data_IF_464122895465
#
_entry.id   IF_464122895465
#
_cell.length_a   1.000
_cell.length_b   1.000
_cell.length_c   1.000
_cell.angle_alpha   90.00
_cell.angle_beta   90.00
_cell.angle_gamma   90.00
#
_symmetry.space_group_name_H-M   'P 1'
#
loop_
_entity.id
_entity.type
_entity.pdbx_description
1 polymer ?
#
# COMPACT_ATOMS: atom_id res chain seq x y z
N UNK A 1 -27.16 -19.59 -13.06
CA UNK A 1 -25.34 -20.24 -12.73
C UNK A 1 -24.24 -19.49 -13.55
N UNK A 2 -24.79 -19.10 -14.42
CA UNK A 2 -23.22 -18.27 -14.72
C UNK A 2 -23.09 -16.81 -14.13
N UNK A 3 -24.28 -15.90 -13.59
CA UNK A 3 -23.85 -14.81 -12.81
C UNK A 3 -23.35 -15.27 -11.54
N UNK A 4 -23.74 -16.21 -10.22
CA UNK A 4 -23.10 -16.76 -8.94
C UNK A 4 -21.76 -16.98 -9.09
N UNK A 5 -22.20 -17.62 -10.74
CA UNK A 5 -20.53 -18.11 -10.38
C UNK A 5 -19.45 -16.80 -10.68
N UNK A 6 -19.72 -15.71 -11.61
CA UNK A 6 -18.52 -14.52 -11.78
C UNK A 6 -19.00 -13.57 -10.82
N UNK A 7 -19.90 -14.25 -9.90
CA UNK A 7 -19.78 -13.23 -8.28
C UNK A 7 -18.32 -13.69 -7.59
N UNK A 8 -18.51 -15.21 -7.74
CA UNK A 8 -17.78 -16.10 -6.74
C UNK A 8 -16.02 -16.11 -6.90
N UNK A 9 -15.75 -16.25 -9.01
CA UNK A 9 -14.70 -15.56 -9.47
C UNK A 9 -13.97 -14.24 -8.96
N UNK A 10 -15.38 -12.80 -8.91
CA UNK A 10 -14.60 -11.88 -8.09
C UNK A 10 -14.32 -11.53 -6.85
N UNK A 11 -14.72 -12.69 -6.01
CA UNK A 11 -14.57 -12.53 -4.52
C UNK A 11 -13.03 -12.99 -4.52
N UNK A 12 -13.27 -14.46 -5.18
CA UNK A 12 -11.49 -15.00 -5.14
C UNK A 12 -10.81 -14.55 -5.80
N UNK A 13 -10.75 -13.63 -7.08
CA UNK A 13 -10.01 -12.83 -7.67
C UNK A 13 -9.44 -11.77 -6.66
N UNK A 14 -10.14 -11.03 -5.85
CA UNK A 14 -9.97 -10.29 -4.69
C UNK A 14 -9.13 -10.18 -3.68
N UNK A 15 -9.73 -11.53 -2.91
CA UNK A 15 -8.86 -12.48 -1.93
C UNK A 15 -7.41 -12.81 -2.09
N UNK A 16 -7.34 -13.85 -3.35
CA UNK A 16 -6.06 -13.44 -3.87
C UNK A 16 -5.00 -12.53 -4.20
N UNK A 17 -5.42 -11.51 -4.51
CA UNK A 17 -4.88 -10.06 -5.10
C UNK A 17 -4.44 -9.67 -3.90
N UNK A 18 -5.55 -9.39 -2.18
CA UNK A 18 -5.29 -9.05 -0.69
C UNK A 18 -4.32 -9.98 -0.49
N UNK A 19 -4.22 -11.19 -0.03
CA UNK A 19 -3.25 -11.83 0.17
C UNK A 19 -2.40 -11.68 -0.48
N UNK A 20 -2.03 -12.07 -1.74
CA UNK A 20 -0.20 -11.48 -2.22
C UNK A 20 0.21 -10.71 -1.90
N UNK A 21 -0.73 -9.58 -1.78
CA UNK A 21 0.06 -8.07 -1.49
C UNK A 21 0.16 -7.84 0.03
N UNK A 22 -0.55 -8.32 1.13
CA UNK A 22 -0.38 -8.94 2.76
C UNK A 22 0.89 -9.78 2.38
N UNK A 23 1.04 -10.66 1.81
CA UNK A 23 1.93 -11.75 2.04
C UNK A 23 3.78 -10.78 1.98
N UNK A 24 3.26 -9.97 0.89
CA UNK A 24 4.70 -9.01 -0.06
C UNK A 24 4.96 -8.14 1.21
N UNK A 25 3.82 -7.28 1.84
CA UNK A 25 4.17 -6.55 2.84
C UNK A 25 4.76 -7.25 4.02
N UNK A 26 4.03 -8.12 4.62
CA UNK A 26 4.69 -9.14 5.65
C UNK A 26 6.28 -9.00 5.12
N UNK A 27 6.71 -9.84 4.19
CA UNK A 27 8.04 -10.21 3.56
C UNK A 27 8.85 -8.87 3.84
N UNK A 28 8.41 -7.88 3.02
CA UNK A 28 9.45 -6.59 3.15
C UNK A 28 9.93 -6.38 4.51
N UNK A 29 8.67 -6.17 5.56
CA UNK A 29 8.90 -5.61 6.69
C UNK A 29 10.10 -6.72 7.75
N UNK A 30 9.87 -8.36 7.22
CA UNK A 30 11.17 -9.17 7.93
C UNK A 30 12.09 -8.62 7.47
N UNK A 31 12.28 -8.41 5.83
CA UNK A 31 13.84 -8.14 5.54
C UNK A 31 13.83 -7.01 5.82
N UNK A 32 13.52 -5.92 6.19
CA UNK A 32 13.68 -4.77 6.90
C UNK A 32 13.68 -4.53 8.22
N UNK A 33 13.43 -5.57 9.13
CA UNK A 33 13.75 -5.86 10.70
C UNK A 33 15.36 -6.82 10.50
N UNK A 34 14.98 -7.32 9.35
CA UNK A 34 16.45 -8.20 9.68
C UNK A 34 17.77 -7.51 9.07
N UNK A 35 17.19 -6.29 8.61
CA UNK A 35 18.41 -5.78 8.13
C UNK A 35 18.66 -4.53 9.28
N UNK A 36 17.89 -4.02 9.58
CA UNK A 36 17.80 -2.86 11.16
C UNK A 36 18.62 -3.41 12.02
N UNK A 37 18.39 -4.96 12.46
CA UNK A 37 18.93 -5.38 13.67
C UNK A 37 20.33 -5.26 13.12
N UNK A 38 20.93 -5.34 12.10
CA UNK A 38 22.62 -5.04 11.75
C UNK A 38 22.97 -3.55 11.45
N UNK A 39 22.44 -2.59 10.96
CA UNK A 39 21.93 -1.34 10.08
C UNK A 39 21.31 -0.43 11.04
N UNK A 40 21.40 -0.27 12.26
CA UNK A 40 20.37 0.62 12.91
C UNK A 40 19.28 2.21 12.44
N UNK A 41 18.50 2.51 12.29
CA UNK A 41 18.23 3.78 11.45
C UNK A 41 19.02 4.65 12.88
N UNK A 42 18.78 4.11 13.78
CA UNK A 42 19.04 5.40 14.84
C UNK A 42 20.76 5.67 14.57
N UNK A 43 21.21 7.37 14.57
CA UNK A 43 22.08 7.56 14.28
C UNK A 43 22.33 8.14 12.33
N UNK A 44 21.58 7.20 11.70
CA UNK A 44 21.82 7.89 10.14
C UNK A 44 21.78 9.48 10.22
N UNK A 45 21.09 10.42 10.48
CA UNK A 45 20.84 11.50 10.54
C UNK A 45 22.18 12.28 10.98
N UNK A 46 23.10 11.90 11.75
CA UNK A 46 24.73 12.24 12.09
C UNK A 46 25.16 12.05 10.67
N UNK A 47 25.05 10.98 9.77
CA UNK A 47 25.72 9.78 9.65
C UNK A 47 25.49 9.86 8.14
N UNK A 48 26.03 10.13 6.56
CA UNK A 48 25.22 10.12 5.52
C UNK A 48 25.87 9.03 5.23
N UNK A 49 26.89 7.96 5.37
CA UNK A 49 27.53 6.94 4.95
C UNK A 49 27.11 6.47 5.12
N UNK A 50 26.41 6.01 7.05
CA UNK A 50 25.63 5.18 7.35
C UNK A 50 24.07 5.11 6.81
N UNK A 51 23.40 6.45 6.68
CA UNK A 51 22.15 6.51 5.57
C UNK A 51 22.55 5.76 3.84
N UNK A 52 23.49 5.96 3.20
CA UNK A 52 23.65 4.99 1.98
C UNK A 52 23.84 3.74 2.19
N UNK A 53 24.59 3.58 3.07
CA UNK A 53 24.71 2.24 3.33
C UNK A 53 23.22 1.43 3.62
N UNK A 54 22.38 2.06 4.71
CA UNK A 54 21.02 1.41 4.70
C UNK A 54 20.23 1.31 3.56
N UNK A 55 20.62 2.29 3.02
CA UNK A 55 19.33 2.61 1.44
C UNK A 55 20.00 1.17 0.91
N UNK A 56 21.58 1.10 0.44
CA UNK A 56 22.15 -0.34 -0.10
C UNK A 56 21.34 -1.96 0.12
N UNK A 57 21.82 -1.43 1.79
CA UNK A 57 20.90 -2.98 2.11
C UNK A 57 19.59 -3.25 2.09
N UNK A 58 18.72 -2.21 2.23
CA UNK A 58 17.10 -2.43 1.94
C UNK A 58 17.20 -2.28 0.31
N UNK A 59 17.25 -2.02 -0.66
CA UNK A 59 17.17 -2.01 -1.96
C UNK A 59 17.13 -3.49 -2.36
N UNK A 60 17.73 -4.73 -2.56
CA UNK A 60 17.67 -5.79 -2.98
C UNK A 60 16.14 -6.59 -2.42
N UNK A 61 15.66 -6.06 -1.22
CA UNK A 61 14.75 -6.70 -0.73
C UNK A 61 13.41 -6.06 -1.34
N UNK A 62 13.42 -5.09 -1.74
CA UNK A 62 12.40 -3.74 -2.13
C UNK A 62 12.37 -4.39 -4.12
N UNK A 63 13.43 -4.30 -4.45
CA UNK A 63 13.80 -4.73 -5.66
C UNK A 63 12.79 -6.13 -6.04
N UNK A 64 12.87 -7.32 -5.27
CA UNK A 64 12.47 -8.34 -4.76
C UNK A 64 11.32 -8.20 -4.96
N UNK A 65 10.24 -7.63 -4.05
CA UNK A 65 9.10 -7.59 -4.02
C UNK A 65 8.62 -6.71 -5.11
N UNK A 66 8.81 -5.90 -5.66
CA UNK A 66 8.68 -5.13 -7.29
C UNK A 66 8.34 -5.88 -8.43
N UNK A 67 9.36 -7.03 -8.37
CA UNK A 67 9.59 -7.91 -9.68
C UNK A 67 9.01 -9.26 -9.11
N UNK A 68 8.35 -9.20 -8.41
CA UNK A 68 7.97 -10.65 -7.85
C UNK A 68 6.35 -10.92 -7.77
N UNK A 69 6.42 -9.50 -7.15
CA UNK A 69 4.61 -9.45 -7.06
C UNK A 69 4.02 -8.61 -7.95
N UNK A 70 2.84 -9.44 -8.28
CA UNK A 70 1.98 -8.80 -9.80
C UNK A 70 1.36 -7.55 -9.51
N UNK A 71 0.96 -7.61 -8.19
CA UNK A 71 -0.04 -6.47 -7.97
C UNK A 71 0.92 -5.32 -7.02
N UNK A 72 2.20 -5.17 -6.87
CA UNK A 72 3.20 -4.31 -6.36
C UNK A 72 3.36 -3.42 -7.69
N UNK A 73 3.25 -2.17 -7.04
CA UNK A 73 3.47 -1.17 -8.15
C UNK A 73 4.32 0.55 -7.43
N UNK A 74 4.46 -0.20 -5.78
CA UNK A 74 5.45 0.38 -4.96
C UNK A 74 5.84 -0.33 -3.97
N UNK A 75 7.24 -0.37 -3.58
CA UNK A 75 7.80 -0.71 -1.84
C UNK A 75 8.73 0.33 -1.73
N UNK A 76 8.19 0.37 -0.14
CA UNK A 76 9.97 1.15 0.11
C UNK A 76 10.13 0.60 2.56
N UNK A 77 10.83 1.52 2.72
CA UNK A 77 10.73 1.45 4.08
C UNK A 77 10.15 3.27 4.72
N UNK A 78 9.54 3.80 5.77
CA UNK A 78 9.60 4.83 5.87
C UNK A 78 9.85 5.00 7.42
N UNK A 79 10.70 5.81 8.02
CA UNK A 79 11.01 5.92 9.10
C UNK A 79 10.64 7.46 9.44
N UNK A 80 10.15 8.11 11.00
CA UNK A 80 10.30 8.72 11.38
C UNK A 80 10.51 9.18 12.80
N UNK A 81 11.85 9.60 12.94
CA UNK A 81 12.68 9.68 14.09
C UNK A 81 13.09 11.38 14.89
N UNK A 82 11.95 11.10 16.09
CA UNK A 82 11.79 11.81 16.68
C UNK A 82 12.35 11.82 18.25
N UNK A 83 13.86 11.12 18.41
CA UNK A 83 14.03 11.25 19.79
C UNK A 83 14.69 12.02 20.40
N UNK A 84 14.92 12.07 21.72
CA UNK A 84 15.68 13.56 22.55
C UNK A 84 17.07 14.08 21.91
N UNK A 85 17.81 13.28 21.09
CA UNK A 85 18.99 13.51 21.02
C UNK A 85 19.34 14.21 19.42
N UNK A 86 17.60 14.55 18.82
CA UNK A 86 18.11 15.10 17.57
C UNK A 86 17.61 16.26 17.86
N UNK A 87 17.96 17.73 17.57
CA UNK A 87 17.44 18.97 17.39
C UNK A 87 15.88 19.08 16.28
N UNK A 88 15.74 18.53 15.71
CA UNK A 88 14.18 18.28 14.83
C UNK A 88 14.20 17.08 14.43
N UNK A 89 13.48 16.45 14.24
CA UNK A 89 13.06 15.44 13.55
C UNK A 89 13.28 14.48 12.32
N UNK A 90 13.75 13.14 12.38
CA UNK A 90 13.94 13.17 10.96
C UNK A 90 13.88 12.09 10.19
N UNK A 91 13.62 12.29 9.10
CA UNK A 91 12.51 11.37 8.10
C UNK A 91 13.69 10.64 7.37
N UNK A 92 13.52 9.43 7.14
CA UNK A 92 14.08 8.61 6.53
C UNK A 92 13.27 7.80 5.13
N UNK A 93 13.34 7.75 4.00
CA UNK A 93 12.27 7.22 3.01
C UNK A 93 13.46 6.47 1.68
N UNK A 94 13.13 5.36 2.04
CA UNK A 94 13.82 4.39 0.66
C UNK A 94 12.47 3.85 0.33
N UNK A 95 12.27 4.31 -0.87
CA UNK A 95 10.40 4.09 -1.74
C UNK A 95 10.88 4.08 -3.41
N UNK A 96 10.78 2.67 -3.61
CA UNK A 96 11.03 2.48 -5.01
C UNK A 96 9.66 1.98 -5.62
N UNK A 97 9.11 2.78 -7.20
CA UNK A 97 8.19 2.14 -7.74
C UNK A 97 8.23 1.83 -9.23
N UNK A 98 7.22 1.53 -9.71
CA UNK A 98 6.95 1.28 -11.37
C UNK A 98 6.71 2.18 -12.08
N UNK A 99 7.22 2.41 -12.98
CA UNK A 99 6.38 4.30 -13.55
C UNK A 99 5.06 3.16 -14.18
N UNK A 100 4.04 3.70 -13.52
CA UNK A 100 2.79 3.60 -14.75
C UNK A 100 2.74 3.29 -16.53
N UNK A 101 3.52 4.09 -16.88
CA UNK A 101 3.73 3.83 -18.42
C UNK A 101 4.97 3.31 -18.96
N UNK A 102 5.57 3.21 -18.20
CA UNK A 102 7.02 2.85 -18.58
C UNK A 102 7.23 0.89 -18.15
N UNK A 103 6.67 0.81 -17.14
CA UNK A 103 7.30 -0.18 -16.10
C UNK A 103 8.62 0.03 -15.69
N UNK A 104 9.44 0.88 -16.26
CA UNK A 104 10.74 1.22 -15.45
C UNK A 104 10.38 1.54 -13.94
N UNK A 105 11.66 0.87 -13.58
CA UNK A 105 11.53 1.24 -11.89
C UNK A 105 12.30 2.28 -11.65
N UNK A 106 11.55 3.50 -10.48
CA UNK A 106 12.43 4.28 -10.05
C UNK A 106 12.13 4.56 -8.25
N UNK A 107 13.28 5.17 -8.04
CA UNK A 107 13.13 5.92 -6.90
C UNK A 107 12.79 6.86 -6.64
N UNK A 108 12.21 7.19 -5.45
CA UNK A 108 11.29 8.72 -4.81
C UNK A 108 12.62 9.16 -4.42
N UNK A 109 13.58 9.92 -5.34
CA UNK A 109 14.65 10.79 -4.01
C UNK A 109 13.97 11.53 -3.81
N UNK A 110 14.45 12.05 -2.78
CA UNK A 110 13.19 13.45 -1.79
C UNK A 110 14.61 14.28 -0.87
N UNK A 111 14.94 14.95 -0.85
CA UNK A 111 15.62 15.87 0.18
C UNK A 111 15.11 15.90 1.07
N UNK A 112 15.59 15.95 2.80
CA UNK A 112 15.47 16.06 3.95
C UNK A 112 13.90 17.24 3.62
N UNK A 113 13.94 18.35 3.18
CA UNK A 113 13.29 19.76 3.21
C UNK A 113 11.93 19.24 2.61
N UNK A 114 12.11 18.58 1.96
CA UNK A 114 10.91 18.13 0.93
C UNK A 114 10.21 17.00 1.83
N UNK A 115 11.01 16.13 2.50
CA UNK A 115 10.31 14.80 3.47
C UNK A 115 9.66 15.77 4.29
N UNK A 116 10.20 16.67 4.94
CA UNK A 116 9.34 17.56 5.95
C UNK A 116 8.12 18.15 5.64
N UNK A 117 8.46 18.84 4.85
CA UNK A 117 7.21 19.24 4.14
C UNK A 117 6.07 18.18 3.78
N UNK A 118 6.34 17.44 3.32
CA UNK A 118 5.18 16.11 2.74
C UNK A 118 4.86 15.28 4.24
N UNK A 119 5.60 15.13 5.35
CA UNK A 119 5.43 14.61 6.46
C UNK A 119 4.57 13.63 6.77
N UNK A 120 5.31 12.21 6.33
CA UNK A 120 4.55 10.76 6.13
C UNK A 120 4.22 10.37 6.95
N UNK A 121 4.81 10.81 8.51
CA UNK A 121 3.99 10.64 9.53
C UNK A 121 2.99 10.83 9.58
N UNK A 122 1.89 11.81 8.83
CA UNK A 122 0.76 12.24 9.31
C UNK A 122 -0.43 11.32 8.27
N UNK A 123 0.30 10.58 7.15
CA UNK A 123 -0.37 9.96 6.59
C UNK A 123 -1.11 8.99 6.79
N UNK A 124 -2.36 8.43 6.91
CA UNK A 124 -3.37 7.51 7.43
C UNK A 124 -2.86 6.01 7.15
N UNK A 125 -1.94 5.66 6.26
CA UNK A 125 -1.34 4.52 6.40
C UNK A 125 0.30 3.92 7.52
N UNK A 126 1.17 5.27 7.54
CA UNK A 126 1.92 5.41 8.55
C UNK A 126 1.12 5.11 9.82
N UNK A 127 0.01 6.60 10.28
CA UNK A 127 -0.28 6.59 11.42
C UNK A 127 -0.76 5.20 11.99
N UNK A 128 -1.95 4.86 11.20
CA UNK A 128 -2.67 3.56 11.95
C UNK A 128 -1.94 1.86 11.81
N UNK A 129 -0.90 2.17 10.75
CA UNK A 129 0.03 1.02 11.52
C UNK A 129 0.05 0.65 12.71
N UNK A 130 0.31 1.09 13.56
CA UNK A 130 1.18 0.59 15.04
C UNK A 130 -0.32 -0.10 15.74
N UNK A 131 -1.50 -0.04 15.49
CA UNK A 131 -2.53 -0.22 16.02
C UNK A 131 -3.16 -1.36 15.39
N UNK A 132 -2.53 -1.60 14.22
CA UNK A 132 -3.14 -2.87 13.41
C UNK A 132 -2.75 -4.67 13.73
N UNK A 133 -3.62 -5.26 14.43
CA UNK A 133 -3.51 -6.36 14.62
C UNK A 133 -2.77 -7.38 13.28
N UNK A 134 -2.55 -6.54 12.23
CA UNK A 134 -2.04 -7.19 10.75
C UNK A 134 -1.22 -6.40 9.95
N UNK A 135 -1.28 -6.51 8.57
CA UNK A 135 -0.69 -5.57 7.48
C UNK A 135 -2.48 -4.56 7.83
N UNK A 136 -1.93 -3.09 7.98
CA UNK A 136 -2.71 -2.04 7.36
C UNK A 136 -2.93 -1.69 6.29
N UNK A 137 -4.23 -1.84 5.54
CA UNK A 137 -4.84 -1.48 4.01
C UNK A 137 -5.07 -0.18 4.12
N UNK A 138 -4.88 1.08 3.91
CA UNK A 138 -5.27 2.22 3.30
C UNK A 138 -5.26 2.75 1.86
N UNK A 139 -6.93 3.15 1.62
CA UNK A 139 -7.01 4.18 0.15
C UNK A 139 -8.42 2.90 -0.22
N UNK A 140 -8.84 3.80 -1.16
CA UNK A 140 -8.01 4.22 -2.45
C UNK A 140 -8.24 6.07 -1.65
N UNK A 141 -6.95 6.36 -1.96
CA UNK A 141 -6.26 7.88 -1.71
C UNK A 141 -5.86 8.12 -3.28
N UNK A 142 -5.43 9.26 -3.63
CA UNK A 142 -4.31 10.03 -5.10
C UNK A 142 -3.44 9.96 -3.89
N UNK A 143 -2.07 9.32 -4.43
CA UNK A 143 -1.07 9.50 -4.39
C UNK A 143 -0.41 10.50 -5.30
N UNK A 144 -0.60 11.99 -4.69
CA UNK A 144 0.24 12.75 -5.21
C UNK A 144 1.61 13.01 -5.14
N UNK A 145 2.49 11.99 -4.92
CA UNK A 145 4.05 12.00 -4.16
C UNK A 145 4.48 11.38 -5.49
N UNK A 146 4.45 10.03 -5.89
CA UNK A 146 4.87 9.00 -6.60
C UNK A 146 4.19 9.24 -8.07
N UNK A 147 2.86 8.85 -8.28
CA UNK A 147 1.99 8.23 -9.13
C UNK A 147 0.56 9.32 -9.41
N UNK A 148 0.48 9.63 -8.55
CA UNK A 148 -0.88 10.83 -9.24
C UNK A 148 -1.96 9.95 -9.48
N UNK A 149 -2.00 8.86 -8.97
CA UNK A 149 -2.98 8.01 -9.07
C UNK A 149 -3.80 7.36 -8.12
N UNK A 150 -4.89 6.60 -8.46
CA UNK A 150 -5.42 5.99 -6.95
C UNK A 150 -4.70 4.85 -6.69
N UNK A 151 -4.48 4.84 -5.43
CA UNK A 151 -3.78 4.09 -4.81
C UNK A 151 -4.09 3.62 -3.46
N UNK A 152 -3.90 2.38 -3.46
CA UNK A 152 -4.06 1.20 -2.00
C UNK A 152 -2.48 1.39 -1.49
N UNK A 153 -2.15 1.59 -0.09
CA UNK A 153 -1.03 1.06 0.52
C UNK A 153 -1.10 0.30 1.92
N UNK A 154 -0.67 -1.30 1.76
CA UNK A 154 -0.46 -2.01 2.29
C UNK A 154 0.84 -1.89 2.71
N UNK A 155 0.98 -1.61 4.87
CA UNK A 155 1.74 -1.09 5.95
C UNK A 155 1.79 -1.87 7.02
N UNK A 156 3.15 -2.49 7.02
CA UNK A 156 3.35 -3.27 8.41
C UNK A 156 4.28 -2.57 9.09
N UNK A 157 4.13 -3.09 10.51
CA UNK A 157 5.21 -2.06 11.77
C UNK A 157 6.93 -2.93 11.48
N UNK A 158 7.58 -1.94 11.40
CA UNK A 158 8.96 -2.64 11.53
C UNK A 158 9.26 -2.25 12.99
N UNK A 159 9.70 -3.10 14.15
CA UNK A 159 10.01 -2.82 15.65
C UNK A 159 11.33 -3.92 15.79
N UNK A 160 11.79 -2.62 16.19
CA UNK A 160 13.46 -3.51 16.74
C UNK A 160 13.16 -3.11 18.61
N UNK A 161 13.51 -4.36 19.10
CA UNK A 161 13.52 -4.52 20.60
C UNK A 161 12.46 -3.50 21.08
N UNK A 162 10.67 -4.51 20.93
CA UNK A 162 10.03 -4.02 20.96
C UNK A 162 9.23 -2.57 20.27
N UNK A 163 10.18 -1.40 20.09
CA UNK A 163 9.93 -0.39 19.63
C UNK A 163 9.76 0.06 18.15
N UNK A 164 8.59 0.18 17.52
CA UNK A 164 8.63 0.48 16.36
C UNK A 164 9.17 1.95 15.65
N UNK A 165 10.39 1.44 14.78
CA UNK A 165 11.27 1.83 14.17
C UNK A 165 10.80 2.69 13.15
N UNK A 166 9.66 2.49 12.58
CA UNK A 166 9.20 2.46 10.85
C UNK A 166 7.60 1.61 10.32
N UNK A 167 7.95 1.83 9.34
CA UNK A 167 6.54 1.39 8.22
C UNK A 167 7.34 0.39 7.15
N UNK A 168 7.34 -0.76 6.90
CA UNK A 168 7.47 -1.08 5.69
C UNK A 168 6.45 -1.07 4.95
N UNK A 169 5.96 -0.81 3.79
CA UNK A 169 4.92 -0.42 3.11
C UNK A 169 4.88 -0.93 1.77
N UNK A 170 3.73 -1.56 0.92
CA UNK A 170 3.59 -2.04 -0.39
C UNK A 170 2.44 -1.07 -1.21
N UNK A 171 2.10 -0.68 -2.15
CA UNK A 171 1.34 -0.01 -2.86
C UNK A 171 1.17 -0.64 -4.18
N UNK A 172 -0.16 -0.80 -4.09
CA UNK A 172 -1.35 -1.39 -5.64
C UNK A 172 -2.04 -0.19 -6.05
N UNK A 173 -1.80 0.12 -7.39
CA UNK A 173 -2.38 1.07 -8.17
C UNK A 173 -4.06 0.26 -7.86
N UNK A 174 -4.95 1.34 -7.58
CA UNK A 174 -6.31 0.93 -8.27
C UNK A 174 -6.51 0.43 -9.62
N UNK A 175 -5.74 0.68 -10.71
CA UNK A 175 -5.75 0.00 -12.27
C UNK A 175 -5.54 -1.05 -11.97
N UNK A 176 -4.73 -1.81 -11.58
CA UNK A 176 -4.34 -3.13 -11.05
C UNK A 176 -5.31 -3.77 -10.57
N UNK A 177 -6.15 -3.77 -10.12
CA UNK A 177 -7.16 -4.11 -9.63
C UNK A 177 -8.41 -4.12 -10.66
N UNK A 178 -8.43 -3.22 -11.07
CA UNK A 178 -9.40 -2.85 -12.55
C UNK A 178 -9.01 -3.91 -13.33
N UNK A 179 -7.85 -4.09 -13.82
CA UNK A 179 -7.34 -4.62 -15.21
C UNK A 179 -7.79 -6.29 -13.92
N UNK A 180 -7.47 -6.68 -13.63
CA UNK A 180 -7.88 -8.11 -12.55
C UNK A 180 -9.13 -8.64 -13.15
N UNK A 181 -10.38 -7.53 -12.59
CA UNK A 181 -11.84 -7.64 -12.70
C UNK A 181 -12.21 -7.40 -13.97
N UNK A 182 -11.70 -6.41 -14.19
CA UNK A 182 -12.65 -6.39 -15.67
C UNK A 182 -12.95 -7.49 -16.62
N UNK A 183 -12.73 -8.43 -16.76
CA UNK A 183 -12.86 -9.55 -17.97
C UNK A 183 -13.93 -10.73 -17.19
N UNK A 184 -13.75 -10.40 -15.97
CA UNK A 184 -14.67 -11.51 -14.88
C UNK A 184 -16.06 -10.43 -15.23
N UNK A 185 -16.06 -9.17 -14.75
CA UNK A 185 -17.14 -8.23 -14.43
C UNK A 185 -18.05 -7.87 -16.27
N UNK A 186 -16.98 -7.75 -16.94
CA UNK A 186 -17.84 -7.74 -18.55
C UNK A 186 -18.67 -8.86 -18.73
N UNK A 187 -18.63 -9.90 -18.04
CA UNK A 187 -18.93 -11.62 -18.54
C UNK A 187 -20.50 -11.61 -17.53
N UNK A 188 -20.31 -10.19 -16.59
CA UNK A 188 -21.07 -10.39 -15.18
C UNK A 188 -22.76 -9.75 -15.55
N UNK A 189 -24.01 -10.19 -14.97
CA UNK A 189 -25.22 -9.41 -15.52
C UNK A 189 -25.19 -8.38 -14.68
N UNK A 190 -24.35 -8.79 -13.38
CA UNK A 190 -24.98 -7.47 -12.02
C UNK A 190 -23.37 -6.44 -12.21
N UNK A 191 -23.87 -5.27 -11.84
CA UNK A 191 -23.02 -4.14 -11.81
C UNK A 191 -22.49 -4.58 -10.14
N UNK A 192 -21.31 -4.00 -10.10
CA UNK A 192 -20.12 -4.20 -9.22
C UNK A 192 -19.44 -3.20 -8.58
N UNK A 193 -19.93 -3.04 -7.34
CA UNK A 193 -19.08 -1.81 -6.82
C UNK A 193 -18.16 -2.43 -5.54
N UNK A 194 -17.09 -1.91 -5.42
CA UNK A 194 -15.93 -2.38 -4.15
C UNK A 194 -15.49 -1.20 -3.34
N UNK A 195 -15.63 -1.27 -2.16
CA UNK A 195 -15.27 -0.30 -1.05
C UNK A 195 -14.34 -0.71 0.09
N UNK A 196 -13.70 0.27 0.35
CA UNK A 196 -12.74 -0.15 1.90
C UNK A 196 -14.20 -0.18 2.94
N UNK A 197 -13.30 -0.15 3.97
CA UNK A 197 -14.19 -0.10 4.75
C UNK A 197 -14.76 0.79 5.77
N UNK A 198 -14.47 1.97 5.51
CA UNK A 198 -14.97 3.40 5.40
C UNK A 198 -16.18 3.63 3.90
N UNK A 199 -16.88 2.80 3.56
CA UNK A 199 -17.69 3.01 2.73
C UNK A 199 -16.69 3.75 0.55
N UNK A 200 -15.35 4.23 1.20
CA UNK A 200 -14.83 4.64 0.05
C UNK A 200 -14.60 3.51 -1.15
N UNK A 201 -15.29 4.09 -2.18
CA UNK A 201 -14.84 3.20 -3.48
C UNK A 201 -14.27 2.72 -4.01
N UNK A 202 -13.38 1.85 -4.16
CA UNK A 202 -12.03 1.28 -4.74
C UNK A 202 -12.46 1.01 -5.88
N UNK A 203 -13.52 0.52 -6.11
CA UNK A 203 -14.10 -0.30 -7.93
C UNK A 203 -15.17 -0.15 -8.38
N UNK A 204 -15.57 -0.04 -9.58
CA UNK A 204 -17.08 0.36 -9.95
C UNK A 204 -17.26 -0.14 -11.44
N UNK A 205 -18.29 -0.71 -11.47
CA UNK A 205 -18.75 -0.99 -13.01
C UNK A 205 -20.09 -0.15 -13.30
N UNK A 206 -20.40 0.73 -12.20
CA UNK A 206 -21.44 0.76 -12.32
C UNK A 206 -21.49 2.57 -12.47
N UNK A 207 -21.85 3.55 -13.45
CA UNK A 207 -21.82 4.69 -13.83
C UNK A 207 -21.86 5.63 -12.76
N UNK A 208 -22.64 5.65 -12.15
CA UNK A 208 -22.88 6.48 -11.31
C UNK A 208 -21.76 6.64 -9.83
N UNK A 209 -21.50 5.59 -9.32
CA UNK A 209 -20.36 5.19 -8.41
C UNK A 209 -18.83 5.19 -8.74
N UNK A 210 -17.88 6.14 -8.73
CA UNK A 210 -16.91 6.87 -9.03
C UNK A 210 -15.89 6.17 -7.84
N UNK A 211 -14.39 5.78 -8.30
CA UNK A 211 -13.05 5.54 -7.05
C UNK A 211 -13.30 6.77 -6.98
N UNK A 212 -12.83 6.50 -5.33
CA UNK A 212 -12.61 7.48 -4.33
C UNK A 212 -13.97 8.43 -3.78
N UNK A 213 -15.36 8.46 -4.11
CA UNK A 213 -16.04 9.34 -3.62
C UNK A 213 -16.93 7.43 -2.87
N UNK A 214 -17.26 8.40 -1.71
CA UNK A 214 -18.22 7.82 -0.23
C UNK A 214 -19.70 7.12 -1.70
N UNK A 215 -19.51 5.78 -0.84
CA UNK A 215 -21.02 4.57 -1.55
C UNK A 215 -22.17 5.54 -0.83
N UNK A 216 -23.48 5.90 -1.73
CA UNK A 216 -24.64 6.46 -1.15
C UNK A 216 -25.12 5.00 -2.40
N UNK A 217 -25.69 4.16 -2.38
CA UNK A 217 -26.76 3.32 -2.73
C UNK A 217 -28.09 3.33 -2.41
N UNK A 218 -28.81 3.92 -3.39
CA UNK A 218 -30.53 3.69 -3.18
C UNK A 218 -31.26 3.19 -4.15
N UNK A 219 -30.45 1.41 -4.34
CA UNK A 219 -31.21 0.79 -4.68
C UNK A 219 -30.98 -0.66 -4.56
N UNK A 220 -31.77 -2.04 -4.42
CA UNK A 220 -31.61 -2.90 -4.30
C UNK A 220 -30.40 -3.56 -4.58
N UNK A 221 -29.49 -3.88 -3.67
CA UNK A 221 -28.18 -5.23 -4.06
C UNK A 221 -28.01 -6.20 -2.72
N UNK A 222 -27.05 -7.04 -3.40
CA UNK A 222 -26.47 -7.78 -2.40
C UNK A 222 -25.25 -7.79 -1.78
N UNK A 223 -24.59 -8.07 -1.03
CA UNK A 223 -23.40 -7.59 -0.49
C UNK A 223 -22.45 -8.79 0.12
N UNK A 224 -21.23 -9.27 -0.19
CA UNK A 224 -20.32 -9.98 0.56
C UNK A 224 -19.17 -9.07 1.17
N UNK A 225 -18.93 -9.34 2.41
CA UNK A 225 -17.18 -8.51 2.50
C UNK A 225 -16.50 -9.57 2.71
N UNK A 226 -15.27 -9.30 2.74
CA UNK A 226 -14.10 -10.17 3.58
C UNK A 226 -13.21 -9.15 3.98
N UNK A 227 -11.91 -9.38 4.30
CA UNK A 227 -11.30 -9.06 5.65
C UNK A 227 -10.84 -6.87 5.14
N UNK A 228 -10.78 -7.59 3.43
CA UNK A 228 -10.14 -5.93 2.72
C UNK A 228 -11.34 -5.16 2.25
N UNK A 229 -12.47 -5.77 1.60
CA UNK A 229 -13.27 -4.52 1.46
C UNK A 229 -14.46 -5.90 1.43
N UNK A 230 -15.66 -4.33 1.42
CA UNK A 230 -16.90 -4.55 0.69
C UNK A 230 -17.62 -4.82 -0.59
N UNK A 231 -17.91 -5.79 -1.31
CA UNK A 231 -18.62 -5.75 -2.63
C UNK A 231 -19.99 -6.06 -2.61
N UNK A 232 -20.77 -4.68 -3.47
CA UNK A 232 -21.72 -5.14 -3.66
C UNK A 232 -22.00 -5.49 -4.98
N UNK A 233 -23.26 -6.02 -5.26
CA UNK A 233 -23.67 -6.35 -6.94
C UNK A 233 -25.36 -6.01 -7.30
N UNK A 234 -25.25 -5.30 -7.64
CA UNK A 234 -26.54 -4.74 -7.92
C UNK A 234 -26.98 -4.67 -9.57
#
# INVERSE_FOLDING_TARGET
MSDVNNQERIVNTLEALFAAVTLSTKHLSAYVNQTLATIPVAGIASDKQRESSLRKSLYPSIEKILLESQFCSGAGFASHLATENLAQPYWFLEWWFKNPKSNQQSCLDLDQATQQRLDFSTFEWFKNTPDAEDVCLHGPYVDYVCTSAYTITAASPVVIDGNMVGVAAVDILVSRIEEALLPIVKQSSSKVVMTNSENRVIFSSHLHYRTGSLLNIDAPYQITQNGFCKIYFL
#
